data_IF_643350219352
#
_entry.id   IF_643350219352
#
_cell.length_a   1.000
_cell.length_b   1.000
_cell.length_c   1.000
_cell.angle_alpha   90.00
_cell.angle_beta   90.00
_cell.angle_gamma   90.00
#
_symmetry.space_group_name_H-M   'P 1'
#
loop_
_entity.id
_entity.type
_entity.pdbx_description
1 polymer ?
#
# COMPACT_ATOMS: atom_id res chain seq x y z
N UNK A 1 12.53 -12.78 35.18
CA UNK A 1 12.61 -12.20 33.91
C UNK A 1 10.98 -12.70 32.81
N UNK A 2 10.10 -14.18 33.56
CA UNK A 2 8.92 -14.21 32.92
C UNK A 2 8.06 -12.70 33.07
N UNK A 3 8.24 -11.90 34.58
CA UNK A 3 7.17 -11.05 34.98
C UNK A 3 7.43 -9.60 33.89
N UNK A 4 8.79 -9.55 34.07
CA UNK A 4 9.41 -8.21 33.00
C UNK A 4 8.52 -8.44 31.61
N UNK A 5 8.84 -9.63 30.81
CA UNK A 5 7.91 -9.66 29.85
C UNK A 5 6.54 -9.58 29.80
N UNK A 6 6.10 -10.00 30.65
CA UNK A 6 4.32 -9.89 30.33
C UNK A 6 3.96 -8.68 30.18
N UNK A 7 4.54 -7.80 31.38
CA UNK A 7 4.49 -6.50 31.60
C UNK A 7 4.53 -5.50 30.72
N UNK A 8 5.79 -5.94 30.27
CA UNK A 8 6.47 -5.59 28.73
C UNK A 8 5.57 -5.05 27.70
N UNK A 9 5.03 -6.89 27.10
CA UNK A 9 4.40 -6.81 26.04
C UNK A 9 3.05 -6.49 26.49
N UNK A 10 2.45 -6.19 27.43
CA UNK A 10 1.01 -5.67 27.81
C UNK A 10 1.21 -3.96 27.55
N UNK A 11 1.89 -3.64 28.07
CA UNK A 11 2.76 -2.30 27.86
C UNK A 11 2.70 -1.71 27.03
N UNK A 12 3.47 -2.68 25.89
CA UNK A 12 3.81 -2.55 24.37
C UNK A 12 2.43 -2.37 23.28
N UNK A 13 1.21 -3.57 23.67
CA UNK A 13 0.30 -3.60 23.25
C UNK A 13 -0.31 -2.76 24.16
N UNK A 14 -0.76 -1.65 24.88
CA UNK A 14 -1.66 -0.36 25.09
C UNK A 14 -0.82 0.40 24.37
N UNK A 15 0.61 0.71 24.05
CA UNK A 15 0.99 2.05 23.38
C UNK A 15 0.54 1.51 22.11
N UNK A 16 0.34 0.54 21.46
CA UNK A 16 0.40 0.39 19.72
C UNK A 16 -1.31 0.56 19.58
N UNK A 17 -2.20 0.21 20.74
CA UNK A 17 -3.96 0.21 20.32
C UNK A 17 -4.38 1.34 20.95
N UNK A 18 -3.62 2.30 21.65
CA UNK A 18 -4.04 3.89 22.18
C UNK A 18 -4.50 4.88 21.57
N UNK A 19 -4.00 5.12 20.32
CA UNK A 19 -4.61 5.93 19.34
C UNK A 19 -5.62 5.88 19.04
N UNK A 20 -6.22 4.84 18.32
CA UNK A 20 -7.27 4.23 18.11
C UNK A 20 -8.73 3.20 19.15
N UNK A 21 -8.33 2.72 20.11
CA UNK A 21 -8.68 2.58 20.97
C UNK A 21 -9.56 1.05 20.41
N UNK A 22 -8.96 0.16 19.89
CA UNK A 22 -9.39 -1.23 19.14
C UNK A 22 -9.94 -1.91 19.81
N UNK A 23 -9.24 -2.26 20.91
CA UNK A 23 -9.47 -3.40 21.44
C UNK A 23 -9.65 -3.41 23.14
N UNK A 24 -10.08 -2.00 23.43
CA UNK A 24 -10.01 -1.23 24.81
C UNK A 24 -10.14 -2.50 25.62
N UNK A 25 -11.38 -3.16 25.14
CA UNK A 25 -12.14 -4.40 26.17
C UNK A 25 -11.46 -5.45 26.50
N UNK A 26 -10.42 -5.96 25.27
CA UNK A 26 -9.14 -7.16 25.33
C UNK A 26 -8.38 -6.47 25.99
N UNK A 27 -7.81 -5.23 26.49
CA UNK A 27 -6.67 -4.88 26.81
C UNK A 27 -6.96 -4.16 28.39
N UNK A 28 -8.53 -4.35 29.18
CA UNK A 28 -8.65 -4.53 30.46
C UNK A 28 -8.35 -6.09 30.71
N UNK A 29 -8.84 -7.22 30.02
CA UNK A 29 -8.84 -8.60 30.77
C UNK A 29 -6.91 -8.89 30.49
N UNK A 30 -6.27 -8.02 29.35
CA UNK A 30 -4.42 -8.30 29.32
C UNK A 30 -4.24 -7.85 30.61
N UNK A 31 -4.43 -6.94 31.13
CA UNK A 31 -4.19 -6.20 32.37
C UNK A 31 -4.45 -7.21 33.54
N UNK A 32 -5.38 -7.64 33.84
CA UNK A 32 -5.37 -8.34 34.68
C UNK A 32 -4.87 -9.80 34.86
N UNK A 33 -5.36 -10.30 33.52
CA UNK A 33 -4.65 -11.22 33.42
C UNK A 33 -2.45 -11.39 33.29
N UNK A 34 -2.15 -9.88 33.41
CA UNK A 34 -0.75 -9.47 33.70
C UNK A 34 -0.60 -9.64 35.40
N UNK A 35 -1.66 -8.83 36.26
CA UNK A 35 -0.60 -8.66 37.23
C UNK A 35 -1.71 -9.65 38.45
N UNK A 36 -2.82 -10.71 37.43
CA UNK A 36 -2.64 -11.95 38.80
C UNK A 36 -1.59 -13.16 38.06
N UNK A 37 -1.03 -12.79 36.75
CA UNK A 37 0.27 -13.68 36.41
C UNK A 37 1.14 -13.48 37.07
N UNK A 38 1.69 -12.44 37.26
CA UNK A 38 3.18 -11.55 37.84
C UNK A 38 2.92 -11.85 39.39
N UNK A 39 1.89 -11.36 39.95
CA UNK A 39 1.89 -11.95 41.59
C UNK A 39 1.83 -13.06 41.85
N UNK A 40 0.79 -13.71 40.87
CA UNK A 40 0.94 -15.61 41.08
C UNK A 40 2.62 -15.77 40.97
N UNK A 41 2.97 -15.67 39.92
CA UNK A 41 4.35 -16.32 39.98
C UNK A 41 5.80 -15.40 40.96
N UNK A 42 5.38 -14.22 41.76
CA UNK A 42 6.29 -13.43 42.48
C UNK A 42 5.91 -14.19 43.82
N UNK A 43 4.44 -14.24 44.41
CA UNK A 43 4.33 -15.17 45.45
C UNK A 43 4.57 -16.81 45.30
N UNK A 44 5.24 -17.76 44.23
CA UNK A 44 5.44 -18.51 44.14
C UNK A 44 6.46 -19.10 44.80
N UNK A 45 7.14 -18.70 46.20
CA UNK A 45 8.59 -19.40 46.33
C UNK A 45 8.81 -20.85 45.89
N UNK A 46 9.84 -21.37 46.76
CA UNK A 46 10.41 -22.23 46.69
C UNK A 46 9.33 -23.48 47.41
N UNK A 47 8.15 -23.22 48.09
CA UNK A 47 6.88 -23.65 48.62
C UNK A 47 5.50 -23.62 47.37
N UNK A 48 5.60 -23.21 46.75
CA UNK A 48 4.30 -22.74 45.35
C UNK A 48 3.67 -24.52 45.19
N UNK A 49 2.04 -24.75 45.07
CA UNK A 49 1.87 -25.34 44.71
C UNK A 49 2.03 -25.49 43.10
N UNK A 50 1.90 -26.74 42.36
CA UNK A 50 2.10 -26.86 41.09
C UNK A 50 0.81 -26.26 40.29
N UNK A 51 -0.08 -26.09 40.93
CA UNK A 51 -1.76 -25.68 40.06
C UNK A 51 -1.32 -24.16 40.64
N UNK A 52 -0.79 -23.75 41.10
CA UNK A 52 -0.60 -21.83 41.79
C UNK A 52 0.24 -21.54 40.04
N UNK A 53 1.38 -22.41 40.01
CA UNK A 53 2.41 -21.73 39.37
C UNK A 53 1.93 -22.47 37.85
N UNK A 54 1.17 -23.61 37.59
CA UNK A 54 0.63 -23.45 36.00
C UNK A 54 -0.96 -22.85 35.82
N UNK A 55 -1.53 -21.88 36.57
CA UNK A 55 -2.25 -21.15 36.53
C UNK A 55 -1.88 -19.87 36.55
N UNK A 56 -1.04 -19.19 37.08
CA UNK A 56 -0.20 -18.13 36.82
C UNK A 56 0.55 -18.14 35.63
N UNK A 57 1.27 -19.16 34.94
CA UNK A 57 1.70 -19.72 33.72
C UNK A 57 0.75 -19.18 32.65
N UNK A 58 -0.39 -19.77 33.01
CA UNK A 58 -1.77 -20.19 32.20
C UNK A 58 -2.21 -18.20 32.05
N UNK A 59 -2.14 -17.29 33.07
CA UNK A 59 -2.60 -16.37 33.35
C UNK A 59 -1.49 -14.96 31.99
N UNK A 60 -0.53 -15.48 32.66
CA UNK A 60 0.75 -14.63 31.78
C UNK A 60 0.91 -15.08 30.62
N UNK A 61 0.48 -16.05 29.54
CA UNK A 61 -0.09 -16.77 28.90
C UNK A 61 -1.28 -15.76 27.96
N UNK A 62 -1.78 -15.86 28.58
CA UNK A 62 -3.25 -15.11 28.24
C UNK A 62 -3.04 -13.49 28.33
N UNK A 63 -2.45 -12.98 28.97
CA UNK A 63 -2.02 -11.46 28.99
C UNK A 63 -1.35 -10.87 27.80
N UNK A 64 -0.29 -12.09 27.45
CA UNK A 64 0.79 -11.86 25.88
C UNK A 64 -0.21 -12.40 24.69
N UNK A 65 -1.28 -12.75 24.72
CA UNK A 65 -1.52 -13.56 23.59
C UNK A 65 -3.02 -12.61 23.30
N UNK A 66 -4.08 -12.03 24.28
CA UNK A 66 -4.99 -11.59 24.02
C UNK A 66 -5.38 -10.44 22.88
N UNK A 67 -4.46 -9.44 23.20
CA UNK A 67 -4.78 -8.45 22.64
C UNK A 67 -4.31 -8.74 20.85
N UNK A 68 -2.96 -9.36 20.92
CA UNK A 68 -2.86 -9.63 19.51
C UNK A 68 -3.56 -10.71 18.80
N UNK A 69 -4.14 -11.57 19.27
CA UNK A 69 -5.41 -12.39 19.15
C UNK A 69 -6.46 -11.52 18.69
N UNK A 70 -6.99 -10.49 19.35
CA UNK A 70 -7.97 -9.49 19.27
C UNK A 70 -7.65 -8.69 17.56
N UNK A 71 -6.53 -8.48 17.24
CA UNK A 71 -6.27 -7.91 16.36
C UNK A 71 -5.90 -8.62 15.14
N UNK A 72 -5.46 -9.74 15.35
CA UNK A 72 -5.55 -11.34 14.34
C UNK A 72 -6.78 -11.75 13.83
N UNK A 73 -7.73 -11.78 14.90
CA UNK A 73 -9.13 -11.53 14.56
C UNK A 73 -10.01 -10.72 13.62
N UNK A 74 -9.66 -9.34 13.81
CA UNK A 74 -10.29 -8.49 13.07
C UNK A 74 -9.67 -8.40 11.95
N UNK A 75 -8.84 -9.20 10.96
CA UNK A 75 -8.75 -9.42 9.44
C UNK A 75 -10.23 -11.06 8.65
N UNK A 76 -10.66 -11.04 9.86
CA UNK A 76 -12.32 -12.09 9.60
C UNK A 76 -12.95 -10.67 9.16
N UNK A 77 -12.95 -9.78 9.47
CA UNK A 77 -13.68 -8.65 9.35
C UNK A 77 -13.76 -8.21 8.19
N UNK A 78 -14.60 -7.62 6.77
CA UNK A 78 -14.01 -7.31 5.59
C UNK A 78 -13.93 -5.36 6.20
N UNK A 79 -14.41 -5.20 7.25
CA UNK A 79 -14.25 -3.65 7.63
C UNK A 79 -13.04 -3.20 8.04
N UNK A 80 -12.09 -4.35 8.49
CA UNK A 80 -10.86 -4.14 8.87
C UNK A 80 -9.61 -4.78 7.96
N UNK A 81 -10.06 -5.47 6.72
CA UNK A 81 -9.52 -6.25 6.42
C UNK A 81 -8.43 -5.11 5.25
N UNK A 82 -8.82 -3.89 5.15
CA UNK A 82 -7.75 -2.90 4.27
C UNK A 82 -8.08 -3.20 2.86
N UNK A 83 -7.02 -2.39 1.78
CA UNK A 83 -7.40 -2.60 0.43
C UNK A 83 -6.51 -4.22 0.34
N UNK A 84 -6.70 -4.43 -0.95
CA UNK A 84 -6.16 -5.82 -1.22
C UNK A 84 -4.58 -5.57 -1.73
N UNK A 85 -4.11 -4.15 -1.61
CA UNK A 85 -2.65 -4.08 -1.60
C UNK A 85 -2.12 -3.35 -0.41
N UNK A 86 -3.09 -3.57 0.69
CA UNK A 86 -2.52 -2.85 1.61
C UNK A 86 -3.37 -3.88 2.49
N UNK A 87 -3.01 -5.25 2.73
CA UNK A 87 -3.69 -5.42 3.99
C UNK A 87 -3.31 -5.46 5.31
N UNK A 88 -4.75 -5.29 6.19
CA UNK A 88 -4.57 -4.23 7.68
C UNK A 88 -5.14 -5.46 8.65
N UNK A 89 -3.87 -5.75 9.71
CA UNK A 89 -5.15 -6.44 10.93
C UNK A 89 -4.20 -5.37 12.20
N UNK A 90 -5.07 -5.40 12.97
CA UNK A 90 -5.42 -4.49 14.23
C UNK A 90 -4.77 -3.53 14.48
N UNK A 91 -4.91 -1.96 15.16
CA UNK A 91 -5.17 -1.03 15.24
C UNK A 91 -4.76 -0.02 14.11
N UNK A 92 -6.42 -0.03 13.28
CA UNK A 92 -6.21 0.83 12.17
C UNK A 92 -5.91 1.72 12.28
N UNK A 93 -4.93 2.75 11.49
CA UNK A 93 -5.44 4.51 11.73
C UNK A 93 -5.95 4.94 11.62
N UNK A 94 -6.37 5.91 11.65
CA UNK A 94 -7.38 6.98 12.05
C UNK A 94 -8.39 6.92 10.69
N UNK A 95 -7.53 7.31 9.38
CA UNK A 95 -8.34 7.20 8.00
C UNK A 95 -9.51 6.03 8.05
N UNK A 96 -8.97 4.68 8.37
CA UNK A 96 -9.39 3.55 8.17
C UNK A 96 -10.59 3.55 9.64
N UNK A 97 -10.19 3.86 10.56
CA UNK A 97 -11.25 4.41 11.81
C UNK A 97 -12.63 5.21 11.51
N UNK A 98 -11.79 5.84 10.81
CA UNK A 98 -13.58 7.00 10.21
C UNK A 98 -14.07 6.02 9.24
N UNK A 99 -13.54 5.65 8.29
CA UNK A 99 -13.83 4.88 7.12
C UNK A 99 -14.93 3.95 8.01
N UNK A 100 -14.90 3.10 8.95
CA UNK A 100 -15.75 2.24 9.48
C UNK A 100 -17.29 2.99 10.68
N UNK A 101 -17.32 4.28 10.66
CA UNK A 101 -18.35 5.10 10.63
C UNK A 101 -18.87 5.90 8.91
N UNK A 102 -17.77 6.13 8.45
CA UNK A 102 -18.22 6.90 6.64
C UNK A 102 -17.70 6.26 6.03
N UNK A 103 -18.54 5.15 5.07
CA UNK A 103 -17.92 4.02 3.95
C UNK A 103 -17.49 4.83 2.65
N UNK A 104 -17.88 6.58 2.73
CA UNK A 104 -17.79 7.01 1.74
C UNK A 104 -15.91 7.97 1.78
N UNK A 105 -15.77 7.76 2.93
CA UNK A 105 -14.41 8.32 3.48
C UNK A 105 -13.71 7.29 2.99
N UNK A 106 -13.91 6.13 2.83
CA UNK A 106 -12.65 4.86 1.84
C UNK A 106 -12.55 5.07 0.12
N UNK A 107 -11.65 5.89 0.13
CA UNK A 107 -11.24 6.00 -0.89
C UNK A 107 -10.73 4.56 -1.95
N UNK A 108 -11.49 3.27 -1.83
CA UNK A 108 -10.88 2.29 -2.55
C UNK A 108 -10.68 2.76 -3.71
N UNK A 109 -9.22 2.22 -3.74
CA UNK A 109 -8.10 2.80 -4.97
C UNK A 109 -8.19 1.26 -5.09
N UNK A 110 -9.00 0.77 -5.82
CA UNK A 110 -9.36 -0.78 -6.91
C UNK A 110 -8.12 -0.50 -7.81
N UNK A 111 -7.44 -1.63 -7.58
CA UNK A 111 -6.37 -1.79 -8.91
C UNK A 111 -6.83 -2.99 -9.30
N UNK A 112 -7.70 -3.99 -9.41
CA UNK A 112 -8.39 -5.24 -9.69
C UNK A 112 -8.67 -4.71 -10.82
N UNK A 113 -9.52 -3.58 -10.73
CA UNK A 113 -10.77 -3.23 -12.09
C UNK A 113 -10.41 -1.97 -12.89
N UNK A 114 -9.93 -1.95 -13.96
CA UNK A 114 -9.53 -1.26 -15.10
C UNK A 114 -11.17 -0.09 -15.23
N UNK A 115 -10.59 1.07 -14.62
CA UNK A 115 -12.09 2.11 -15.49
C UNK A 115 -12.62 2.27 -16.84
N UNK A 116 -13.11 3.26 -16.95
CA UNK A 116 -13.51 3.19 -18.39
C UNK A 116 -12.41 4.19 -18.49
N UNK A 117 -11.85 5.12 -18.13
CA UNK A 117 -10.81 5.51 -18.45
C UNK A 117 -8.87 4.86 -18.48
N UNK A 118 -8.98 3.90 -17.88
CA UNK A 118 -7.78 2.98 -18.26
C UNK A 118 -8.02 2.66 -19.64
N UNK A 119 -9.04 1.88 -19.48
CA UNK A 119 -9.21 1.48 -20.93
C UNK A 119 -9.22 2.63 -22.33
N UNK A 120 -9.93 3.90 -22.01
CA UNK A 120 -9.49 4.53 -23.37
C UNK A 120 -8.26 5.21 -23.61
N UNK A 121 -7.80 4.63 -22.50
CA UNK A 121 -6.37 5.61 -22.10
C UNK A 121 -5.30 4.47 -23.34
N UNK A 122 -6.16 2.64 -22.58
CA UNK A 122 -5.43 2.23 -23.79
C UNK A 122 -5.50 1.70 -25.38
N UNK A 123 -6.93 1.69 -25.16
CA UNK A 123 -7.23 2.49 -26.73
C UNK A 123 -6.50 2.87 -27.50
N UNK A 124 -6.26 4.52 -27.05
CA UNK A 124 -5.61 5.34 -27.72
C UNK A 124 -3.89 4.80 -27.75
N UNK A 125 -3.09 3.75 -27.00
CA UNK A 125 -2.13 3.82 -26.83
C UNK A 125 -2.45 2.79 -28.05
N UNK A 126 -2.95 1.68 -28.05
CA UNK A 126 -2.93 0.67 -28.73
C UNK A 126 -2.85 0.97 -30.42
N UNK A 127 -3.42 1.81 -30.42
CA UNK A 127 -3.81 2.33 -32.12
C UNK A 127 -2.91 3.32 -32.28
N UNK A 128 -2.69 3.51 -31.58
CA UNK A 128 -1.11 4.60 -32.44
C UNK A 128 -0.11 3.75 -31.97
N UNK A 129 0.16 2.97 -31.61
CA UNK A 129 1.32 2.35 -31.48
C UNK A 129 1.98 1.61 -32.93
N UNK A 130 3.13 1.87 -32.89
CA UNK A 130 3.98 2.05 -34.34
C UNK A 130 5.36 1.02 -34.14
N UNK A 131 5.13 -0.11 -33.29
CA UNK A 131 6.36 -1.32 -33.08
C UNK A 131 7.09 -1.19 -31.67
N UNK A 132 6.49 -0.19 -31.09
CA UNK A 132 7.74 -0.07 -29.89
C UNK A 132 7.24 -1.48 -28.87
N UNK A 133 8.46 -1.62 -28.09
CA UNK A 133 9.35 -2.75 -27.33
C UNK A 133 8.13 -2.59 -26.22
N UNK A 134 7.88 -0.96 -25.35
CA UNK A 134 6.71 -0.91 -24.60
C UNK A 134 6.15 -0.11 -25.29
N UNK A 135 5.08 -0.32 -24.79
CA UNK A 135 3.45 0.22 -25.37
C UNK A 135 3.55 1.74 -24.61
N UNK A 136 3.48 1.54 -23.03
CA UNK A 136 3.67 2.75 -21.88
C UNK A 136 4.71 2.82 -21.22
N UNK A 137 5.94 4.00 -20.61
CA UNK A 137 6.00 4.00 -19.44
C UNK A 137 5.40 4.15 -17.85
N UNK A 138 4.82 3.93 -17.16
CA UNK A 138 4.29 4.40 -16.12
C UNK A 138 5.21 4.84 -15.33
N UNK A 139 5.03 5.84 -14.29
CA UNK A 139 5.28 6.68 -13.44
C UNK A 139 5.68 5.44 -12.03
N UNK A 140 5.03 4.80 -11.91
CA UNK A 140 4.78 3.74 -10.66
C UNK A 140 4.06 2.42 -11.27
N UNK A 141 3.50 1.85 -9.87
CA UNK A 141 3.33 0.39 -10.50
C UNK A 141 1.62 0.97 -10.37
N UNK A 142 0.57 1.32 -10.12
CA UNK A 142 -0.58 1.58 -10.07
C UNK A 142 -1.35 1.90 -10.98
N UNK A 143 -0.40 2.56 -11.62
CA UNK A 143 -1.66 2.65 -13.10
C UNK A 143 -1.41 1.86 -13.88
N UNK A 144 0.20 0.82 -13.70
CA UNK A 144 0.30 -0.26 -14.88
C UNK A 144 -0.40 -1.54 -14.53
N UNK A 145 -0.69 -1.73 -13.07
CA UNK A 145 -1.72 -2.62 -12.90
C UNK A 145 -3.18 -2.91 -13.60
N UNK A 146 -4.17 -1.41 -13.59
CA UNK A 146 -5.35 -1.27 -14.60
C UNK A 146 -4.92 -1.52 -15.71
N UNK A 147 -4.05 -1.05 -16.17
CA UNK A 147 -4.14 -1.68 -17.44
C UNK A 147 -3.77 -2.89 -17.94
N UNK A 148 -3.06 -3.38 -17.29
CA UNK A 148 -2.23 -4.92 -17.50
C UNK A 148 -3.75 -5.93 -17.55
N UNK A 149 -4.34 -5.31 -16.13
CA UNK A 149 -5.88 -5.73 -16.16
C UNK A 149 -6.93 -5.79 -17.36
N UNK A 150 -6.64 -4.91 -17.89
CA UNK A 150 -7.70 -4.41 -19.19
C UNK A 150 -7.22 -4.95 -20.55
N UNK A 151 -6.14 -5.25 -20.49
CA UNK A 151 -5.51 -5.94 -21.60
C UNK A 151 -3.85 -6.29 -21.25
N UNK A 152 -3.03 -7.47 -21.40
CA UNK A 152 -2.00 -7.94 -21.21
C UNK A 152 -1.19 -6.86 -22.17
N UNK A 153 -0.32 -5.74 -22.15
CA UNK A 153 0.62 -5.57 -23.12
C UNK A 153 1.50 -4.88 -22.28
N UNK A 154 2.85 -4.89 -23.06
CA UNK A 154 4.28 -4.59 -22.98
C UNK A 154 4.71 -3.46 -21.90
N UNK A 155 4.41 -2.95 -20.41
CA UNK A 155 4.38 -1.93 -20.01
C UNK A 155 5.81 -1.85 -19.16
N UNK A 156 6.64 -0.51 -19.46
CA UNK A 156 7.71 -0.23 -18.11
C UNK A 156 7.54 0.25 -17.09
N UNK A 157 7.18 0.10 -15.84
CA UNK A 157 7.13 0.32 -14.51
C UNK A 157 8.16 0.74 -14.18
N UNK A 158 8.32 2.64 -14.51
CA UNK A 158 9.49 3.43 -13.45
C UNK A 158 9.12 2.96 -12.16
N UNK A 159 10.13 3.69 -11.32
CA UNK A 159 10.03 3.75 -9.96
C UNK A 159 9.52 3.09 -8.90
N UNK A 160 8.84 2.02 -9.51
CA UNK A 160 8.49 0.60 -8.65
C UNK A 160 6.83 0.88 -7.87
N UNK A 161 6.70 0.69 -7.45
CA UNK A 161 4.96 1.09 -6.15
C UNK A 161 5.31 2.28 -6.06
N UNK A 162 6.27 2.89 -5.16
CA UNK A 162 6.24 3.76 -4.32
C UNK A 162 6.65 5.52 -5.60
N UNK A 163 6.95 4.94 -6.54
CA UNK A 163 7.41 5.93 -7.58
C UNK A 163 8.97 6.56 -7.49
N UNK A 164 9.64 5.87 -6.54
CA UNK A 164 11.23 6.83 -5.84
C UNK A 164 12.13 5.73 -6.52
N UNK A 165 12.06 4.84 -6.91
CA UNK A 165 12.99 3.67 -7.67
C UNK A 165 13.77 4.55 -8.72
N UNK A 166 15.27 4.59 -8.62
CA UNK A 166 15.84 5.15 -9.84
C UNK A 166 16.25 4.43 -10.84
N UNK A 167 14.84 3.76 -11.07
CA UNK A 167 14.42 2.96 -12.75
C UNK A 167 13.49 3.46 -13.59
N UNK A 168 13.93 3.21 -14.57
CA UNK A 168 15.09 3.37 -15.43
C UNK A 168 16.29 4.81 -14.91
N UNK A 169 17.23 5.04 -15.48
CA UNK A 169 17.91 6.12 -15.16
C UNK A 169 17.35 7.22 -16.34
N UNK A 170 17.62 8.52 -15.86
CA UNK A 170 17.14 9.56 -17.38
C UNK A 170 18.08 9.23 -18.13
N UNK A 171 18.98 8.89 -18.20
CA UNK A 171 20.00 8.76 -19.94
C UNK A 171 19.24 7.28 -20.45
N UNK A 172 19.08 6.14 -19.47
CA UNK A 172 18.50 5.11 -20.01
C UNK A 172 17.23 5.30 -20.62
N UNK A 173 16.03 5.84 -20.07
CA UNK A 173 14.94 5.90 -20.66
C UNK A 173 15.02 6.79 -22.17
N UNK A 174 16.12 8.09 -22.00
CA UNK A 174 16.37 8.77 -23.40
C UNK A 174 16.82 7.72 -24.52
N UNK A 175 17.38 6.70 -23.79
CA UNK A 175 18.28 5.83 -25.14
C UNK A 175 16.81 4.89 -25.39
N UNK A 176 15.97 4.68 -24.58
CA UNK A 176 14.81 3.53 -24.85
C UNK A 176 14.00 4.27 -25.69
N UNK A 177 13.84 5.72 -25.93
CA UNK A 177 13.17 6.55 -26.43
C UNK A 177 13.78 7.03 -28.05
N UNK A 178 15.10 7.07 -27.85
CA UNK A 178 15.73 7.17 -29.49
C UNK A 178 16.18 6.04 -30.19
N UNK A 179 15.85 5.31 -29.23
CA UNK A 179 16.12 3.60 -30.36
C UNK A 179 14.34 3.29 -30.63
N UNK A 180 13.51 3.99 -30.13
CA UNK A 180 12.16 3.72 -30.31
C UNK A 180 11.76 2.38 -29.84
N UNK A 181 12.32 2.27 -28.80
CA UNK A 181 11.74 1.07 -27.71
C UNK A 181 10.52 1.68 -27.36
N UNK A 182 10.31 3.26 -26.75
CA UNK A 182 9.70 3.60 -25.75
C UNK A 182 8.72 5.23 -26.49
N UNK A 183 7.81 5.33 -26.37
CA UNK A 183 7.34 6.07 -26.86
C UNK A 183 6.37 7.21 -25.85
N UNK A 184 4.99 6.25 -24.92
CA UNK A 184 4.43 7.52 -24.29
C UNK A 184 5.05 7.21 -23.08
N UNK A 185 4.82 8.34 -21.62
CA UNK A 185 4.93 8.07 -20.86
C UNK A 185 3.97 8.51 -19.86
N UNK A 186 3.59 7.87 -18.92
CA UNK A 186 2.32 8.44 -18.08
C UNK A 186 2.95 9.06 -16.61
N UNK A 187 3.00 10.07 -16.66
CA UNK A 187 2.88 10.40 -15.37
C UNK A 187 1.72 11.22 -14.04
N UNK A 188 2.42 11.50 -13.20
CA UNK A 188 1.47 11.48 -11.91
C UNK A 188 2.12 12.39 -10.80
N UNK A 189 1.25 13.24 -10.57
CA UNK A 189 1.34 13.89 -9.29
C UNK A 189 1.42 13.72 -7.76
N UNK A 190 1.03 12.51 -8.06
CA UNK A 190 0.53 11.57 -6.24
C UNK A 190 2.31 11.15 -5.98
N UNK A 191 2.84 11.17 -6.93
CA UNK A 191 4.52 10.58 -6.80
C UNK A 191 5.41 11.88 -6.93
N UNK A 192 6.68 11.45 -6.26
CA UNK A 192 7.97 12.16 -6.06
C UNK A 192 8.07 12.23 -8.04
N UNK A 193 8.81 13.50 -8.11
CA UNK A 193 9.72 13.52 -9.28
C UNK A 193 11.23 12.89 -8.89
N UNK A 194 11.23 12.29 -10.52
CA UNK A 194 12.39 11.62 -9.98
C UNK A 194 13.27 12.37 -11.64
N UNK A 195 14.34 12.47 -11.74
CA UNK A 195 15.39 12.75 -12.75
C UNK A 195 15.20 12.28 -13.90
N UNK A 196 14.67 10.86 -14.04
CA UNK A 196 13.72 10.57 -15.39
C UNK A 196 12.49 11.45 -15.33
N UNK A 197 11.66 11.26 -14.66
CA UNK A 197 10.12 12.30 -15.00
C UNK A 197 10.52 13.80 -15.01
N UNK A 198 11.69 13.89 -15.35
CA UNK A 198 12.24 15.70 -14.98
C UNK A 198 12.51 15.25 -16.31
N UNK A 199 13.85 14.82 -16.89
CA UNK A 199 13.70 14.32 -18.24
C UNK A 199 12.88 14.68 -19.32
N UNK A 200 11.57 13.51 -19.09
CA UNK A 200 10.57 13.47 -19.79
C UNK A 200 9.29 14.77 -19.82
N UNK A 201 9.40 15.64 -18.77
CA UNK A 201 8.82 17.10 -18.81
C UNK A 201 9.41 17.92 -19.36
N UNK A 202 10.74 17.49 -19.85
CA UNK A 202 12.30 18.54 -20.72
C UNK A 202 11.94 18.20 -22.05
N UNK A 203 11.54 17.17 -22.58
CA UNK A 203 11.83 16.77 -24.19
C UNK A 203 10.55 16.07 -24.17
N UNK A 204 9.73 15.78 -23.65
CA UNK A 204 8.02 15.27 -24.43
C UNK A 204 7.27 16.04 -24.65
N UNK A 205 6.57 16.43 -25.24
CA UNK A 205 4.93 16.77 -25.56
C UNK A 205 4.14 16.76 -24.33
N UNK A 206 3.43 16.93 -23.37
CA UNK A 206 2.30 16.25 -22.95
C UNK A 206 0.68 16.61 -24.14
N UNK A 207 0.32 15.42 -23.99
CA UNK A 207 -0.59 15.17 -24.72
C UNK A 207 -2.55 15.58 -24.15
N UNK A 208 -2.93 16.05 -24.33
CA UNK A 208 -4.36 16.70 -23.73
C UNK A 208 -4.62 15.68 -23.41
N UNK A 209 -5.76 15.63 -22.55
CA UNK A 209 -6.82 14.81 -22.09
C UNK A 209 -7.74 14.40 -22.85
N UNK A 210 -8.45 15.14 -23.51
CA UNK A 210 -9.40 14.90 -24.44
C UNK A 210 -9.04 13.77 -25.56
N UNK A 211 -7.82 14.16 -26.53
CA UNK A 211 -7.33 13.22 -27.14
C UNK A 211 -7.37 11.75 -26.72
N UNK A 212 -7.52 11.44 -25.45
CA UNK A 212 -7.74 10.32 -25.08
C UNK A 212 -8.63 9.99 -24.07
N UNK A 213 -10.31 10.53 -24.78
CA UNK A 213 -11.41 10.74 -23.90
C UNK A 213 -11.83 10.88 -22.89
N UNK A 214 -10.47 11.65 -22.02
CA UNK A 214 -11.08 12.35 -20.85
C UNK A 214 -11.37 13.85 -20.75
N UNK A 215 -12.41 14.64 -20.48
CA UNK A 215 -12.84 15.90 -20.47
C UNK A 215 -12.51 16.45 -19.06
N UNK A 216 -12.14 15.98 -17.98
CA UNK A 216 -11.92 16.25 -16.31
C UNK A 216 -10.29 16.34 -16.37
N UNK A 217 -9.93 17.24 -15.67
CA UNK A 217 -8.07 17.05 -14.92
C UNK A 217 -7.84 15.58 -14.78
N UNK A 218 -7.19 15.04 -14.63
CA UNK A 218 -7.18 13.85 -13.79
C UNK A 218 -5.82 13.83 -13.15
N UNK A 219 -5.48 13.18 -12.16
CA UNK A 219 -3.99 12.87 -11.40
C UNK A 219 -3.20 12.60 -12.29
N UNK A 220 -3.21 12.08 -13.55
CA UNK A 220 -2.50 11.30 -14.32
C UNK A 220 -1.58 12.74 -15.75
N UNK A 221 -0.43 12.62 -16.22
CA UNK A 221 -0.34 13.55 -17.42
C UNK A 221 0.44 12.07 -18.72
N UNK A 222 -0.37 11.84 -19.64
CA UNK A 222 0.34 11.47 -20.81
C UNK A 222 1.83 12.42 -22.04
N UNK A 223 2.18 11.61 -21.88
CA UNK A 223 3.21 11.79 -22.77
C UNK A 223 3.79 11.75 -23.86
N UNK A 224 4.00 12.28 -25.17
CA UNK A 224 4.11 11.91 -26.20
C UNK A 224 5.75 12.12 -26.49
N UNK A 225 7.31 11.23 -26.49
CA UNK A 225 8.08 11.40 -26.65
C UNK A 225 8.81 11.17 -28.16
N UNK A 226 7.81 11.52 -29.09
CA UNK A 226 8.40 11.25 -30.34
C UNK A 226 9.51 12.53 -30.54
N UNK A 227 10.92 12.19 -31.32
CA UNK A 227 11.75 13.06 -31.53
C UNK A 227 11.02 14.11 -32.64
N UNK A 228 11.51 15.66 -32.91
CA UNK A 228 11.38 15.73 -33.67
C UNK A 228 11.38 15.62 -35.19
N UNK A 229 12.00 14.41 -36.02
CA UNK A 229 12.19 13.89 -37.02
C UNK A 229 10.81 13.11 -37.18
N UNK A 230 10.57 12.35 -36.33
CA UNK A 230 9.13 11.23 -36.03
C UNK A 230 7.63 12.55 -36.51
N UNK A 231 7.88 13.50 -36.27
CA UNK A 231 6.72 14.24 -36.76
C UNK A 231 6.32 14.86 -37.91
N UNK A 232 7.58 14.77 -38.54
CA UNK A 232 7.57 15.20 -40.23
C UNK A 232 6.95 14.14 -41.00
N UNK A 233 7.09 12.30 -40.76
CA UNK A 233 6.89 11.87 -41.28
C UNK A 233 5.20 11.21 -41.09
#
# INVERSE_FOLDING_TARGET
>A
MAASAIVLTVAWAFVLDRPTWFVSRLLVFAVIFAVCGTLGLWSSGSRASQELIRGSLAAGIAATLLVPAGWAVSTLDPRYAGAATSPTAGPVGEFHHRALYDPSALRRAGLDRPSARDIALLDYLITHRRGEKYLLATQAAYPAERLLRAQAQPLLVMGGFTGKTPFPSAPELGNLIATHQLRYVLLTHLRPTTPATTWVKSHCKRIRSGAYGWRTRGNFGLYDCRTPADRRG
#
